data_IF_221719187250
#
_entry.id   IF_221719187250
#
_cell.length_a   1.000
_cell.length_b   1.000
_cell.length_c   1.000
_cell.angle_alpha   90.00
_cell.angle_beta   90.00
_cell.angle_gamma   90.00
#
_symmetry.space_group_name_H-M   'P 1'
#
loop_
_entity.id
_entity.type
_entity.pdbx_description
1 polymer ?
#
# COMPACT_ATOMS: atom_id res chain seq x y z
N UNK A 1 -26.40 17.24 5.40
CA UNK A 1 -25.92 17.92 5.65
C UNK A 1 -24.71 17.77 7.56
N UNK A 2 -23.76 16.19 7.27
CA UNK A 2 -23.37 16.20 8.97
C UNK A 2 -22.25 16.35 8.84
N UNK A 3 -21.85 16.48 7.57
CA UNK A 3 -20.27 17.30 7.55
C UNK A 3 -20.42 18.81 8.34
N UNK A 4 -20.91 19.61 8.05
CA UNK A 4 -21.19 21.44 8.26
C UNK A 4 -21.43 21.44 9.71
N UNK A 5 -22.35 20.28 10.60
CA UNK A 5 -22.41 20.17 11.90
C UNK A 5 -21.05 19.78 12.78
N UNK A 6 -20.24 18.40 12.16
CA UNK A 6 -19.07 18.72 12.54
C UNK A 6 -18.30 19.47 12.30
N UNK A 7 -17.99 20.16 11.60
CA UNK A 7 -17.14 21.27 11.51
C UNK A 7 -17.49 22.30 12.36
N UNK A 8 -18.70 22.48 12.61
CA UNK A 8 -19.30 23.30 13.41
C UNK A 8 -19.01 23.08 14.98
N UNK A 9 -19.26 21.73 15.50
CA UNK A 9 -18.51 21.05 16.36
C UNK A 9 -17.09 21.33 16.58
N UNK A 10 -16.40 21.39 15.85
CA UNK A 10 -14.82 21.36 16.22
C UNK A 10 -14.76 22.75 15.99
N UNK A 11 -15.36 23.11 15.61
CA UNK A 11 -14.99 25.39 15.57
C UNK A 11 -15.62 25.40 16.83
N UNK A 12 -16.38 25.16 17.10
CA UNK A 12 -16.93 25.35 18.87
C UNK A 12 -16.04 24.78 19.81
N UNK A 13 -15.21 23.05 19.94
CA UNK A 13 -14.29 22.93 20.79
C UNK A 13 -13.00 23.85 20.94
N UNK A 14 -12.53 24.36 19.54
CA UNK A 14 -11.70 24.77 19.23
C UNK A 14 -11.56 26.26 19.79
N UNK A 15 -12.48 27.19 19.70
CA UNK A 15 -12.87 28.30 19.80
C UNK A 15 -13.15 28.13 21.91
N UNK A 16 -13.32 26.85 22.18
CA UNK A 16 -14.08 27.37 23.90
C UNK A 16 -12.77 26.40 24.53
N UNK A 17 -11.84 25.64 23.63
CA UNK A 17 -10.64 25.38 24.38
C UNK A 17 -9.75 26.40 24.27
N UNK A 18 -9.88 27.75 23.81
CA UNK A 18 -8.77 28.81 23.97
C UNK A 18 -8.76 29.67 25.00
N UNK A 19 -9.20 29.22 26.19
CA UNK A 19 -9.41 29.70 27.63
C UNK A 19 -9.32 28.91 28.66
N UNK A 20 -8.67 29.00 29.74
CA UNK A 20 -8.27 27.62 30.57
C UNK A 20 -9.37 27.32 31.22
N UNK A 21 -10.50 27.97 32.12
CA UNK A 21 -11.36 27.71 32.74
C UNK A 21 -12.70 26.61 31.48
N UNK A 22 -13.12 27.08 30.25
CA UNK A 22 -13.58 26.46 29.28
C UNK A 22 -13.17 25.49 29.03
N UNK A 23 -11.70 25.58 28.85
CA UNK A 23 -10.97 24.08 28.29
C UNK A 23 -11.02 22.95 29.42
N UNK A 24 -11.48 23.17 30.95
CA UNK A 24 -11.70 22.53 31.73
C UNK A 24 -13.10 22.10 32.10
N UNK A 25 -13.95 22.77 31.85
CA UNK A 25 -15.26 22.82 31.46
C UNK A 25 -15.80 21.98 30.54
N UNK A 26 -15.02 21.84 29.01
CA UNK A 26 -15.15 21.19 28.20
C UNK A 26 -14.52 19.56 28.36
N UNK A 27 -12.94 19.88 29.09
CA UNK A 27 -12.79 18.73 29.56
C UNK A 27 -13.71 17.31 30.06
N UNK A 28 -14.36 18.24 31.06
CA UNK A 28 -14.91 17.42 32.25
C UNK A 28 -16.40 16.82 31.93
N UNK A 29 -17.06 17.58 30.86
CA UNK A 29 -18.11 17.40 30.13
C UNK A 29 -17.92 16.32 29.14
N UNK A 30 -17.21 16.35 28.17
CA UNK A 30 -16.82 15.60 27.39
C UNK A 30 -16.22 14.73 27.68
N UNK A 31 -15.65 14.46 28.56
CA UNK A 31 -14.28 13.35 29.51
C UNK A 31 -15.57 12.05 29.84
N UNK A 32 -16.79 12.90 30.69
CA UNK A 32 -17.40 11.42 30.59
C UNK A 32 -18.21 11.00 29.89
N UNK A 33 -18.83 11.78 28.66
CA UNK A 33 -18.51 10.83 27.01
C UNK A 33 -17.52 10.61 26.38
N UNK A 34 -16.41 10.98 26.51
CA UNK A 34 -15.15 10.39 25.87
C UNK A 34 -14.60 8.81 27.31
N UNK A 35 -14.82 8.76 27.98
CA UNK A 35 -14.49 7.88 29.43
C UNK A 35 -15.76 6.96 28.65
N UNK A 36 -16.97 6.95 28.50
CA UNK A 36 -18.26 5.66 28.19
C UNK A 36 -17.61 5.50 26.77
N UNK A 37 -17.34 5.91 25.83
CA UNK A 37 -16.81 5.98 24.73
C UNK A 37 -15.74 4.81 24.35
N UNK A 38 -14.45 5.15 25.40
CA UNK A 38 -13.67 4.59 25.48
C UNK A 38 -13.71 3.11 26.51
N UNK A 39 -14.88 3.43 27.29
CA UNK A 39 -15.40 1.74 27.79
C UNK A 39 -16.09 1.23 26.89
N UNK A 40 -17.12 1.74 26.24
CA UNK A 40 -17.40 1.07 25.25
C UNK A 40 -16.32 0.47 24.12
N UNK A 41 -15.57 0.98 23.63
CA UNK A 41 -14.62 0.40 22.79
C UNK A 41 -13.59 -0.58 23.38
N UNK A 42 -12.95 -0.17 24.50
CA UNK A 42 -12.53 -1.42 25.25
C UNK A 42 -13.54 -2.84 25.84
N UNK A 43 -14.70 -2.50 25.53
CA UNK A 43 -15.16 -3.90 25.96
C UNK A 43 -15.73 -4.55 25.36
N UNK A 44 -16.29 -3.76 23.91
CA UNK A 44 -17.13 -4.53 22.76
C UNK A 44 -16.04 -3.79 21.54
N UNK A 45 -14.59 -4.18 21.33
CA UNK A 45 -14.27 -2.86 19.90
C UNK A 45 -15.20 -3.49 19.02
N UNK A 46 -15.05 -4.82 18.41
CA UNK A 46 -15.50 -5.21 16.72
C UNK A 46 -17.40 -4.51 17.05
N UNK A 47 -18.12 -4.40 18.15
CA UNK A 47 -19.55 -3.91 18.06
C UNK A 47 -19.40 -2.58 17.98
N UNK A 48 -18.91 -1.85 18.52
CA UNK A 48 -18.38 -0.30 19.10
C UNK A 48 -17.70 0.32 17.70
N UNK A 49 -16.74 -0.36 17.31
CA UNK A 49 -16.29 0.27 15.86
C UNK A 49 -17.43 0.24 14.70
N UNK A 50 -18.01 -0.73 14.57
CA UNK A 50 -19.06 -1.00 13.54
C UNK A 50 -20.34 0.41 13.62
N UNK A 51 -20.86 -0.28 15.34
CA UNK A 51 -21.75 1.01 15.15
C UNK A 51 -21.31 2.68 15.39
N UNK A 52 -20.06 3.46 14.92
CA UNK A 52 -19.16 4.25 15.17
C UNK A 52 -19.11 4.79 13.58
N UNK A 53 -18.81 3.78 13.23
CA UNK A 53 -18.51 3.69 11.61
C UNK A 53 -20.07 3.65 10.67
N UNK A 54 -20.97 3.39 11.38
CA UNK A 54 -22.26 3.40 10.38
C UNK A 54 -22.84 5.17 11.19
N UNK A 55 -22.66 5.31 12.17
CA UNK A 55 -23.15 6.82 12.70
C UNK A 55 -22.28 8.12 12.12
N UNK A 56 -20.87 7.93 12.19
CA UNK A 56 -19.88 8.90 11.64
C UNK A 56 -19.60 8.94 10.07
N UNK A 57 -19.69 7.53 9.77
CA UNK A 57 -18.97 7.16 8.19
C UNK A 57 -17.54 7.46 8.64
N UNK A 58 -16.61 6.72 8.14
CA UNK A 58 -15.39 6.67 7.68
C UNK A 58 -14.93 7.74 6.69
N UNK A 59 -14.24 8.54 6.88
CA UNK A 59 -14.01 9.65 6.46
C UNK A 59 -13.14 9.12 4.97
N UNK A 60 -13.81 8.46 3.77
CA UNK A 60 -13.23 7.71 2.87
C UNK A 60 -12.65 8.52 1.86
N UNK A 61 -11.44 9.58 2.59
CA UNK A 61 -10.82 10.41 1.19
C UNK A 61 -11.44 11.23 0.73
N UNK A 62 -12.58 12.06 1.07
CA UNK A 62 -14.06 12.77 -0.13
C UNK A 62 -12.97 13.57 -0.94
N UNK A 63 -13.13 12.72 -2.01
CA UNK A 63 -12.46 13.69 -2.52
C UNK A 63 -12.95 15.15 -3.02
N UNK A 64 -12.68 16.20 -2.43
CA UNK A 64 -12.92 17.58 -2.51
C UNK A 64 -12.31 17.83 -3.43
N UNK A 65 -12.49 17.33 -4.78
CA UNK A 65 -12.38 17.62 -6.17
C UNK A 65 -12.76 19.13 -6.37
N UNK A 66 -12.56 20.12 -6.12
CA UNK A 66 -13.21 21.63 -6.59
C UNK A 66 -14.00 21.99 -5.43
N UNK A 67 -13.10 22.62 -4.51
CA UNK A 67 -14.06 23.78 -3.91
C UNK A 67 -12.94 25.04 -3.56
N UNK A 68 -11.82 24.89 -4.32
CA UNK A 68 -11.02 26.28 -4.40
C UNK A 68 -11.46 26.51 -5.96
N UNK A 69 -13.00 27.06 -5.91
CA UNK A 69 -13.35 27.84 -7.23
C UNK A 69 -11.96 28.83 -6.77
N UNK A 70 -11.14 29.50 -7.41
CA UNK A 70 -10.74 30.70 -7.49
C UNK A 70 -11.68 31.59 -8.29
N UNK A 71 -12.12 32.89 -7.95
CA UNK A 71 -12.62 33.61 -8.52
C UNK A 71 -12.26 33.97 -9.65
N UNK A 72 -12.84 33.69 -10.77
CA UNK A 72 -12.34 34.52 -12.01
C UNK A 72 -11.84 33.48 -12.99
N UNK A 73 -11.24 32.61 -12.35
CA UNK A 73 -10.77 31.26 -13.45
C UNK A 73 -12.00 30.41 -14.05
N UNK A 74 -12.24 30.35 -15.46
CA UNK A 74 -13.26 29.83 -16.07
C UNK A 74 -13.14 28.54 -16.69
N UNK A 75 -11.64 28.10 -16.30
CA UNK A 75 -11.38 26.32 -16.70
C UNK A 75 -11.61 25.38 -16.08
N UNK A 76 -12.09 24.37 -16.52
CA UNK A 76 -12.47 22.97 -15.91
C UNK A 76 -10.95 22.36 -15.48
N UNK A 77 -9.87 22.96 -16.17
CA UNK A 77 -8.20 21.94 -15.94
C UNK A 77 -8.29 22.47 -14.22
N UNK A 78 -7.96 23.66 -13.87
CA UNK A 78 -8.13 23.92 -12.40
C UNK A 78 -8.67 22.82 -11.90
N UNK A 79 -9.55 22.63 -11.46
CA UNK A 79 -10.52 21.35 -10.47
C UNK A 79 -9.65 20.41 -10.03
N UNK A 80 -9.03 19.81 -11.48
CA UNK A 80 -8.09 18.63 -11.40
C UNK A 80 -6.23 19.02 -10.89
N UNK A 81 -6.42 20.09 -10.88
CA UNK A 81 -4.43 20.54 -10.74
C UNK A 81 -4.18 20.17 -12.13
N UNK A 82 -4.85 19.31 -13.48
CA UNK A 82 -4.53 18.90 -14.46
C UNK A 82 -4.59 18.79 -15.61
N UNK A 83 -4.30 19.39 -16.47
CA UNK A 83 -5.30 19.63 -18.03
C UNK A 83 -5.12 18.23 -18.76
N UNK A 84 -6.15 18.32 -19.73
CA UNK A 84 -6.66 17.39 -20.44
C UNK A 84 -5.40 16.56 -21.18
N UNK A 85 -4.09 17.09 -21.39
CA UNK A 85 -3.34 16.27 -22.22
C UNK A 85 -2.34 15.47 -20.61
N UNK A 86 -2.17 16.08 -19.98
CA UNK A 86 -1.52 15.78 -19.06
C UNK A 86 -2.25 14.40 -18.14
N UNK A 87 -3.50 14.60 -18.49
CA UNK A 87 -4.28 13.27 -17.77
C UNK A 87 -4.36 12.12 -18.87
N UNK A 88 -4.30 12.61 -20.40
CA UNK A 88 -4.64 11.47 -21.10
C UNK A 88 -2.79 10.89 -21.11
N UNK A 89 -1.90 11.76 -20.60
CA UNK A 89 -0.11 11.30 -20.98
C UNK A 89 -0.53 10.61 -19.56
N UNK A 90 -0.39 10.38 -18.92
CA UNK A 90 -0.99 9.65 -17.23
C UNK A 90 -1.40 8.80 -17.61
N UNK A 91 -2.93 8.84 -17.70
CA UNK A 91 -3.42 7.52 -18.27
C UNK A 91 -2.98 6.54 -19.49
N UNK A 92 -2.25 6.88 -20.25
CA UNK A 92 -1.74 6.49 -21.46
C UNK A 92 -0.20 5.79 -20.50
N UNK A 93 0.63 6.49 -19.87
CA UNK A 93 1.60 6.02 -19.25
C UNK A 93 1.14 4.53 -18.42
N UNK A 94 0.45 4.75 -17.62
CA UNK A 94 -0.16 3.56 -16.45
C UNK A 94 -0.76 2.50 -17.49
N UNK A 95 -2.08 2.85 -18.42
CA UNK A 95 -2.10 1.77 -19.32
C UNK A 95 -0.84 0.40 -20.09
N UNK A 96 0.34 1.45 -20.65
CA UNK A 96 1.08 0.83 -21.44
C UNK A 96 1.61 0.62 -20.26
N UNK A 97 2.25 0.53 -19.21
CA UNK A 97 2.81 0.01 -17.87
C UNK A 97 2.17 -1.51 -17.40
N UNK A 98 1.07 -1.18 -17.59
CA UNK A 98 0.08 -2.16 -17.11
C UNK A 98 0.03 -3.50 -18.53
N UNK A 99 0.32 -3.28 -19.61
CA UNK A 99 0.18 -4.20 -20.78
C UNK A 99 -1.49 -4.03 -20.89
N UNK A 100 -2.14 -3.07 -20.15
CA UNK A 100 -3.61 -2.60 -20.86
C UNK A 100 -3.86 -2.24 -22.20
N UNK A 101 -3.18 -2.32 -22.70
CA UNK A 101 -3.15 -1.25 -24.15
C UNK A 101 -4.17 -2.32 -25.84
N UNK A 102 -4.44 -3.59 -25.50
CA UNK A 102 -5.34 -3.72 -27.27
C UNK A 102 -6.61 -4.45 -26.11
N UNK A 103 -6.12 -5.57 -25.02
CA UNK A 103 -7.60 -6.23 -24.26
C UNK A 103 -8.47 -5.36 -23.16
N UNK A 104 -8.43 -4.11 -23.24
CA UNK A 104 -9.40 -3.67 -22.15
C UNK A 104 -10.69 -4.31 -21.85
N UNK A 105 -10.43 -4.66 -20.55
CA UNK A 105 -12.05 -5.37 -20.08
C UNK A 105 -13.34 -4.40 -19.44
N UNK A 106 -14.59 -5.03 -19.72
CA UNK A 106 -15.51 -3.70 -19.63
C UNK A 106 -15.78 -3.12 -18.24
N UNK A 107 -14.84 -3.50 -17.52
CA UNK A 107 -14.48 -3.53 -15.88
C UNK A 107 -13.01 -3.32 -15.64
N UNK A 108 -12.44 -1.93 -15.71
CA UNK A 108 -11.31 -1.95 -15.17
C UNK A 108 -11.61 -1.52 -13.33
N UNK A 109 -11.07 -1.76 -12.80
CA UNK A 109 -11.00 -1.86 -11.19
C UNK A 109 -9.62 -0.67 -10.81
N UNK A 110 -9.99 0.09 -10.55
CA UNK A 110 -8.71 1.09 -9.94
C UNK A 110 -8.45 0.88 -8.84
N UNK A 111 -7.33 0.58 -7.53
CA UNK A 111 -7.60 0.16 -6.34
C UNK A 111 -6.65 0.74 -5.77
N UNK A 112 -7.15 2.06 -5.00
CA UNK A 112 -6.10 2.68 -3.79
C UNK A 112 -6.64 1.44 -2.30
N UNK A 113 -4.90 1.62 -1.59
CA UNK A 113 -5.08 0.65 -0.61
C UNK A 113 -4.67 1.61 0.75
N UNK A 114 -5.02 1.42 1.63
CA UNK A 114 -5.36 1.93 2.76
C UNK A 114 -5.56 1.07 4.53
N UNK A 115 -5.02 1.56 5.33
CA UNK A 115 -5.05 0.46 6.22
C UNK A 115 -6.26 1.00 7.72
N UNK A 116 -6.96 0.47 8.55
CA UNK A 116 -7.58 0.63 9.58
C UNK A 116 -7.15 0.34 10.77
N UNK A 117 -6.99 1.38 11.77
CA UNK A 117 -6.26 1.19 12.92
C UNK A 117 -6.54 2.32 14.20
N UNK A 118 -6.81 1.57 15.14
CA UNK A 118 -6.93 2.76 16.15
C UNK A 118 -5.86 3.04 16.99
N UNK A 119 -5.68 3.97 17.27
CA UNK A 119 -4.58 4.63 18.38
C UNK A 119 -3.47 4.09 18.35
N UNK A 120 -2.97 4.85 16.62
CA UNK A 120 -1.65 3.84 16.27
C UNK A 120 -0.56 5.11 15.75
N UNK A 121 0.38 5.34 16.57
CA UNK A 121 1.23 6.01 16.28
C UNK A 121 1.65 5.71 14.49
N UNK A 122 2.10 4.65 14.25
CA UNK A 122 2.42 4.40 12.80
C UNK A 122 1.49 3.69 11.74
N UNK A 123 0.02 4.57 12.09
CA UNK A 123 -0.90 4.30 10.97
C UNK A 123 -0.39 4.89 9.95
N UNK A 124 0.53 5.42 9.23
CA UNK A 124 0.80 6.08 8.00
C UNK A 124 2.28 4.78 7.38
N UNK A 125 2.48 3.83 8.16
CA UNK A 125 3.20 2.66 8.19
C UNK A 125 2.49 1.54 7.48
N UNK A 126 1.22 1.60 7.99
CA UNK A 126 0.10 0.56 7.46
C UNK A 126 -0.54 0.88 6.10
N UNK A 127 -0.52 2.71 6.14
CA UNK A 127 -1.14 3.19 4.65
C UNK A 127 0.05 2.89 3.17
N UNK A 128 -0.42 3.30 1.78
CA UNK A 128 0.93 3.13 0.96
C UNK A 128 2.01 4.24 1.27
N UNK A 129 3.44 3.75 1.67
CA UNK A 129 4.25 3.90 1.44
C UNK A 129 4.49 4.81 -0.13
N UNK A 130 4.34 4.53 -0.75
CA UNK A 130 4.38 5.28 -2.12
C UNK A 130 3.60 6.40 -2.28
N UNK A 131 2.55 6.56 -1.54
CA UNK A 131 1.97 7.96 -1.17
C UNK A 131 2.16 8.44 0.32
N UNK A 132 3.31 8.06 0.24
CA UNK A 132 4.01 9.10 1.78
C UNK A 132 3.06 8.51 2.97
N UNK A 133 2.65 7.74 3.13
CA UNK A 133 1.73 6.95 3.78
C UNK A 133 0.55 7.84 3.84
N UNK A 134 0.07 8.44 3.42
CA UNK A 134 -1.45 8.32 2.82
C UNK A 134 -1.96 7.38 2.15
N UNK A 135 -3.50 7.61 2.44
CA UNK A 135 -4.71 6.86 1.65
C UNK A 135 -4.41 6.66 0.08
N UNK A 136 -4.11 5.37 -0.73
CA UNK A 136 -4.06 5.55 -2.08
C UNK A 136 -5.37 5.98 -2.95
N UNK A 137 -6.49 5.96 -1.88
CA UNK A 137 -8.00 6.26 -2.30
C UNK A 137 -8.65 7.26 -3.50
N UNK A 138 -7.67 8.03 -2.86
CA UNK A 138 -7.87 9.42 -3.56
C UNK A 138 -7.37 9.40 -5.03
N UNK A 139 -5.99 8.49 -5.56
CA UNK A 139 -5.48 8.40 -6.39
C UNK A 139 -6.53 7.89 -6.92
N UNK A 140 -7.26 6.10 -6.86
CA UNK A 140 -8.08 5.11 -7.42
C UNK A 140 -9.21 6.13 -7.96
N UNK A 141 -9.67 6.71 -7.50
CA UNK A 141 -10.83 7.94 -7.83
C UNK A 141 -10.51 9.05 -8.69
N UNK A 142 -8.98 9.76 -8.36
CA UNK A 142 -8.64 10.32 -9.76
C UNK A 142 -8.44 9.74 -10.64
N UNK A 143 -7.72 8.63 -11.12
CA UNK A 143 -7.48 7.64 -12.10
C UNK A 143 -9.00 6.87 -12.90
N UNK A 144 -8.99 6.99 -11.89
CA UNK A 144 -10.73 6.19 -12.61
C UNK A 144 -11.71 6.94 -13.10
N UNK A 145 -11.47 8.52 -12.73
CA UNK A 145 -12.43 9.43 -12.90
C UNK A 145 -12.00 9.89 -14.76
N UNK A 146 -10.22 9.49 -14.72
CA UNK A 146 -9.78 10.26 -15.89
C UNK A 146 -9.84 9.49 -16.75
N UNK A 147 -9.91 7.94 -16.64
CA UNK A 147 -9.75 7.15 -17.69
C UNK A 147 -11.43 6.58 -18.28
N UNK A 148 -12.54 7.38 -17.77
CA UNK A 148 -13.91 7.86 -17.37
C UNK A 148 -14.29 9.36 -18.72
N UNK A 149 -13.45 9.95 -18.36
CA UNK A 149 -13.29 11.16 -19.14
C UNK A 149 -13.62 11.02 -20.70
N UNK A 150 -14.44 11.39 -21.32
CA UNK A 150 -14.69 11.01 -22.85
C UNK A 150 -13.33 12.27 -23.63
N UNK A 151 -12.84 13.10 -23.35
CA UNK A 151 -12.32 14.15 -23.98
C UNK A 151 -10.66 12.90 -23.81
N UNK A 152 -10.50 12.47 -22.60
CA UNK A 152 -9.32 11.63 -22.57
C UNK A 152 -9.17 10.89 -23.65
N UNK A 153 -10.53 9.48 -23.20
CA UNK A 153 -10.44 8.80 -24.51
C UNK A 153 -10.23 8.82 -25.67
N UNK A 154 -11.24 9.86 -26.27
CA UNK A 154 -10.26 10.49 -27.54
C UNK A 154 -9.11 10.36 -28.08
N UNK A 155 -8.42 11.64 -27.21
CA UNK A 155 -6.95 12.05 -26.72
C UNK A 155 -5.84 10.51 -27.08
N UNK A 156 -6.17 9.29 -26.10
CA UNK A 156 -5.57 7.59 -25.94
C UNK A 156 -6.02 7.46 -26.94
N UNK A 157 -7.19 7.67 -28.03
CA UNK A 157 -7.19 6.93 -29.12
C UNK A 157 -6.50 7.48 -30.38
N UNK A 158 -6.32 8.52 -30.46
CA UNK A 158 -5.67 9.71 -31.48
C UNK A 158 -4.68 9.60 -31.35
N UNK A 159 -3.75 9.77 -30.25
CA UNK A 159 -2.14 10.37 -29.83
C UNK A 159 -1.69 8.81 -29.23
N UNK A 160 -2.38 8.03 -28.87
CA UNK A 160 -1.27 7.33 -28.25
C UNK A 160 -1.80 5.58 -28.61
N UNK A 161 -2.68 5.82 -29.72
CA UNK A 161 -3.24 4.42 -30.45
C UNK A 161 -4.07 3.59 -29.01
N UNK A 162 -4.49 3.57 -27.74
CA UNK A 162 -4.98 2.96 -27.32
C UNK A 162 -6.95 3.53 -27.18
N UNK A 163 -6.97 2.65 -27.37
CA UNK A 163 -9.27 2.83 -27.57
C UNK A 163 -9.38 1.70 -26.57
N UNK A 164 -9.86 2.62 -25.46
CA UNK A 164 -10.64 1.65 -24.68
C UNK A 164 -12.48 1.90 -24.84
N UNK A 165 -12.82 0.62 -25.23
CA UNK A 165 -14.13 -0.01 -25.13
C UNK A 165 -15.11 1.57 -24.86
N UNK A 166 -16.48 1.42 -25.36
CA UNK A 166 -17.32 2.55 -25.19
C UNK A 166 -18.12 2.03 -24.00
N UNK A 167 -17.94 0.76 -23.85
CA UNK A 167 -19.06 0.32 -22.62
C UNK A 167 -17.78 -0.41 -21.38
N UNK A 168 -16.87 -0.16 -21.63
CA UNK A 168 -16.17 0.20 -20.28
C UNK A 168 -15.46 1.53 -19.37
N UNK A 169 -15.77 0.71 -18.35
CA UNK A 169 -16.14 1.85 -16.78
C UNK A 169 -14.87 1.41 -16.31
N UNK A 170 -14.11 3.07 -15.50
CA UNK A 170 -13.59 2.43 -14.86
C UNK A 170 -13.85 2.68 -13.58
N UNK A 171 -13.47 1.73 -12.53
CA UNK A 171 -14.60 1.68 -11.19
C UNK A 171 -13.33 1.87 -9.94
N UNK A 172 -13.57 3.20 -9.01
CA UNK A 172 -12.44 3.14 -8.30
C UNK A 172 -13.03 2.53 -7.11
N UNK A 173 -12.04 1.98 -6.26
CA UNK A 173 -12.18 1.07 -5.17
C UNK A 173 -11.04 1.42 -4.01
N UNK A 174 -11.57 0.85 -2.55
CA UNK A 174 -10.49 1.11 -1.46
C UNK A 174 -10.15 -0.14 -1.05
N UNK A 175 -8.84 -0.49 -1.00
CA UNK A 175 -8.22 -1.78 -0.04
C UNK A 175 -8.03 -1.23 1.10
N UNK A 176 -9.13 -1.91 2.10
CA UNK A 176 -8.58 -1.78 3.86
C UNK A 176 -7.50 -3.09 4.15
N UNK A 177 -6.71 -2.74 4.02
CA UNK A 177 -5.64 -3.90 4.36
C UNK A 177 -5.54 -4.18 5.65
N UNK A 178 -5.96 -3.49 6.80
CA UNK A 178 -6.21 -4.81 7.45
C UNK A 178 -7.13 -5.48 7.86
N UNK A 179 -8.03 -5.33 7.03
CA UNK A 179 -9.59 -6.38 6.88
C UNK A 179 -9.46 -7.48 5.22
N UNK A 180 -8.76 -6.63 4.63
CA UNK A 180 -8.86 -7.40 3.32
C UNK A 180 -9.85 -7.25 2.68
N UNK A 181 -10.49 -6.05 3.04
CA UNK A 181 -11.34 -5.63 2.47
C UNK A 181 -11.87 -4.82 0.93
N UNK A 182 -12.30 -5.22 -0.32
CA UNK A 182 -12.19 -3.80 -0.92
C UNK A 182 -13.46 -3.42 -1.25
N UNK A 183 -13.53 -2.36 -1.12
CA UNK A 183 -14.89 -1.56 -1.47
C UNK A 183 -14.82 -0.36 -2.65
N UNK A 184 -15.83 -1.13 -3.59
CA UNK A 184 -16.11 -0.01 -4.90
C UNK A 184 -16.74 0.77 -4.29
N UNK A 185 -16.77 2.00 -4.75
CA UNK A 185 -17.44 3.29 -4.45
C UNK A 185 -18.87 3.56 -5.35
N UNK A 186 -19.72 3.10 -4.37
CA UNK A 186 -21.19 3.12 -4.67
C UNK A 186 -21.79 3.99 -5.84
N UNK A 187 -21.30 5.52 -5.41
CA UNK A 187 -21.64 6.35 -6.19
C UNK A 187 -21.08 6.89 -7.47
N UNK A 188 -20.20 5.91 -7.96
CA UNK A 188 -19.28 6.03 -9.00
C UNK A 188 -19.25 4.65 -9.95
N UNK A 189 -20.58 3.97 -9.39
CA UNK A 189 -21.09 2.54 -10.50
C UNK A 189 -22.45 2.92 -11.25
N UNK A 190 -22.06 3.12 -13.04
CA UNK A 190 -23.31 3.59 -13.86
C UNK A 190 -24.29 2.42 -13.81
N UNK A 191 -25.47 2.32 -13.86
CA UNK A 191 -26.71 1.84 -13.95
C UNK A 191 -26.73 0.64 -14.92
N UNK A 192 -25.65 0.65 -15.83
CA UNK A 192 -25.38 -0.29 -17.17
C UNK A 192 -24.59 -1.37 -16.61
N UNK A 193 -23.40 -0.95 -15.30
CA UNK A 193 -22.79 -1.96 -15.03
C UNK A 193 -23.30 -2.51 -14.17
N UNK A 194 -24.19 -2.06 -13.18
CA UNK A 194 -24.73 -2.91 -11.75
C UNK A 194 -24.57 -4.07 -11.45
N UNK A 195 -25.35 -4.89 -12.87
CA UNK A 195 -24.42 -6.24 -12.63
C UNK A 195 -23.28 -6.64 -12.80
N UNK A 196 -22.27 -6.18 -13.79
CA UNK A 196 -21.25 -6.36 -13.65
C UNK A 196 -20.36 -6.37 -12.46
N UNK A 197 -20.63 -5.09 -11.65
CA UNK A 197 -20.47 -4.57 -10.26
C UNK A 197 -20.77 -5.36 -9.57
N UNK A 198 -21.66 -6.05 -9.00
CA UNK A 198 -22.39 -6.87 -8.43
C UNK A 198 -21.50 -8.45 -8.24
N UNK A 199 -21.23 -8.79 -9.50
CA UNK A 199 -20.39 -9.80 -9.33
C UNK A 199 -18.85 -9.66 -9.15
N UNK A 200 -19.15 -8.70 -9.53
CA UNK A 200 -17.00 -8.34 -9.08
C UNK A 200 -17.15 -7.98 -7.01
N UNK A 201 -17.93 -7.47 -6.38
CA UNK A 201 -18.51 -7.40 -5.17
C UNK A 201 -17.99 -8.99 -4.61
N UNK A 202 -18.99 -9.93 -4.96
CA UNK A 202 -19.24 -11.05 -4.93
C UNK A 202 -17.56 -11.73 -4.93
N UNK A 203 -16.82 -11.86 -6.17
CA UNK A 203 -15.14 -12.02 -6.43
C UNK A 203 -14.19 -11.21 -4.77
N UNK A 204 -14.70 -10.15 -5.21
CA UNK A 204 -13.99 -9.67 -3.92
C UNK A 204 -13.70 -9.78 -2.70
N UNK A 205 -15.34 -10.45 -1.92
CA UNK A 205 -15.33 -10.62 -1.24
C UNK A 205 -14.73 -12.11 -1.11
N UNK A 206 -15.22 -13.12 -1.94
CA UNK A 206 -14.23 -14.52 -1.97
C UNK A 206 -12.93 -14.20 -1.89
N UNK A 207 -12.29 -13.18 -2.12
CA UNK A 207 -10.63 -13.29 -2.42
C UNK A 207 -10.22 -12.43 -0.78
N UNK A 208 -10.77 -11.75 0.22
CA UNK A 208 -11.10 -10.72 1.30
C UNK A 208 -10.97 -12.31 1.91
N UNK A 209 -12.05 -13.21 2.29
CA UNK A 209 -12.31 -14.32 2.99
C UNK A 209 -10.80 -15.41 2.53
N UNK A 210 -10.39 -15.37 1.07
CA UNK A 210 -9.03 -16.47 1.11
C UNK A 210 -7.88 -15.53 1.52
N UNK A 211 -7.70 -14.22 1.59
CA UNK A 211 -6.54 -13.82 2.02
C UNK A 211 -6.84 -13.95 3.66
N UNK A 212 -7.98 -13.50 4.52
CA UNK A 212 -7.75 -13.58 5.58
C UNK A 212 -7.67 -14.93 6.40
N UNK A 213 -7.59 -15.74 5.61
CA UNK A 213 -7.93 -17.28 5.80
C UNK A 213 -6.10 -17.64 6.00
N UNK A 214 -5.60 -17.03 5.33
CA UNK A 214 -4.29 -17.51 5.24
C UNK A 214 -3.92 -16.51 6.27
N UNK A 215 -3.58 -15.13 6.38
CA UNK A 215 -2.96 -14.23 6.86
C UNK A 215 -3.54 -14.37 8.81
N UNK A 216 -4.78 -14.79 9.10
CA UNK A 216 -5.10 -14.31 10.30
C UNK A 216 -4.34 -15.38 11.41
N UNK A 217 -3.67 -16.81 11.29
CA UNK A 217 -2.97 -17.55 11.75
C UNK A 217 -1.67 -16.94 12.36
N UNK A 218 -1.09 -15.99 10.84
CA UNK A 218 -0.01 -15.68 11.47
C UNK A 218 0.52 -14.41 12.58
N UNK A 219 -1.09 -13.74 12.91
CA UNK A 219 -1.21 -12.55 13.62
C UNK A 219 -0.61 -13.07 15.16
N UNK A 220 0.14 -12.49 16.20
CA UNK A 220 -0.11 -13.20 17.70
C UNK A 220 -1.25 -12.73 18.37
N UNK A 221 -1.68 -13.82 19.03
CA UNK A 221 -3.13 -13.72 20.34
C UNK A 221 -4.13 -14.26 19.37
N UNK A 222 -4.30 -15.04 18.51
CA UNK A 222 -5.16 -15.34 17.61
C UNK A 222 -5.85 -16.62 17.98
N UNK A 223 -6.75 -16.76 18.43
CA UNK A 223 -7.06 -18.12 19.47
C UNK A 223 -7.80 -18.94 18.04
N UNK A 224 -7.67 -18.79 16.83
CA UNK A 224 -8.64 -19.09 15.56
C UNK A 224 -8.43 -18.80 14.84
N UNK A 225 -9.60 -18.97 13.55
CA UNK A 225 -8.80 -18.67 12.11
C UNK A 225 -10.14 -18.22 11.56
N UNK A 226 -11.26 -16.83 12.54
CA UNK A 226 -12.41 -16.75 12.57
C UNK A 226 -11.68 -15.31 11.76
N UNK A 227 -12.24 -15.07 10.65
CA UNK A 227 -11.99 -13.50 9.86
C UNK A 227 -12.25 -12.52 10.51
N UNK A 228 -13.50 -12.72 11.46
CA UNK A 228 -14.29 -11.27 12.14
C UNK A 228 -13.45 -10.86 13.19
N UNK A 229 -12.09 -11.82 13.76
CA UNK A 229 -11.05 -11.33 14.36
C UNK A 229 -10.19 -9.86 13.87
N UNK A 230 -9.99 -9.88 12.26
CA UNK A 230 -9.35 -8.80 11.60
C UNK A 230 -10.28 -7.37 12.22
N UNK A 231 -11.53 -7.68 11.65
CA UNK A 231 -12.31 -6.35 12.61
C UNK A 231 -12.26 -6.14 13.87
N UNK A 232 -12.42 -6.98 14.59
CA UNK A 232 -11.76 -6.38 16.00
C UNK A 232 -10.79 -5.70 16.43
N UNK A 233 -9.47 -6.30 15.90
CA UNK A 233 -8.50 -5.60 16.06
C UNK A 233 -7.99 -4.05 14.66
N UNK A 234 -8.95 -3.92 13.75
CA UNK A 234 -8.94 -2.77 13.29
C UNK A 234 -9.87 -1.79 13.86
N UNK A 235 -10.29 -1.85 15.02
CA UNK A 235 -11.48 -1.51 15.75
C UNK A 235 -10.83 -0.92 17.10
N UNK A 236 -10.17 -2.06 17.72
CA UNK A 236 -9.37 -1.91 19.15
C UNK A 236 -8.22 -1.31 18.98
N UNK A 237 -8.34 0.05 19.93
CA UNK A 237 -6.54 0.76 20.14
C UNK A 237 -6.48 0.16 21.11
N UNK A 238 -6.24 -0.96 22.20
CA UNK A 238 -5.61 -1.34 22.60
C UNK A 238 -4.51 -3.15 21.66
N UNK A 239 -4.87 -2.91 20.79
CA UNK A 239 -4.30 -3.69 19.62
C UNK A 239 -2.92 -3.28 19.14
N UNK A 240 -1.43 -3.47 19.37
CA UNK A 240 -0.43 -3.03 19.05
C UNK A 240 -0.46 -3.57 17.98
N UNK A 241 -1.07 -5.26 17.44
CA UNK A 241 -0.64 -5.41 15.94
C UNK A 241 -2.11 -5.36 15.22
N UNK A 242 -2.86 -4.51 14.82
CA UNK A 242 -3.99 -4.80 13.79
C UNK A 242 -3.82 -5.95 12.75
N UNK A 243 -1.87 -5.46 11.75
CA UNK A 243 -1.83 -6.25 10.91
C UNK A 243 -0.46 -7.05 10.80
N UNK A 244 0.15 -6.84 9.85
CA UNK A 244 1.88 -6.89 9.71
C UNK A 244 2.22 -6.17 9.04
N UNK A 245 1.25 -5.38 7.87
CA UNK A 245 1.84 -4.45 7.16
C UNK A 245 2.67 -5.47 6.03
N UNK A 246 4.00 -4.94 5.62
CA UNK A 246 4.90 -5.14 4.63
C UNK A 246 5.97 -6.47 5.06
N UNK A 247 5.32 -6.45 6.34
CA UNK A 247 6.87 -7.83 7.25
C UNK A 247 6.96 -9.10 6.17
N UNK A 248 7.94 -9.36 6.14
CA UNK A 248 8.27 -10.75 5.50
C UNK A 248 8.57 -10.27 4.00
N UNK A 249 8.26 -9.49 3.09
CA UNK A 249 8.93 -9.00 2.29
C UNK A 249 10.19 -9.33 1.87
N UNK A 250 10.25 -10.16 0.08
CA UNK A 250 11.37 -11.20 0.34
C UNK A 250 11.99 -10.46 -1.46
N UNK A 251 11.10 -10.33 -2.56
CA UNK A 251 11.32 -10.14 -3.85
C UNK A 251 10.42 -9.11 -4.21
N UNK A 252 11.07 -8.73 -5.94
CA UNK A 252 10.09 -7.82 -6.55
C UNK A 252 9.93 -8.43 -7.99
N UNK A 253 9.34 -8.38 -8.63
CA UNK A 253 9.14 -9.21 -10.16
C UNK A 253 8.33 -8.23 -10.91
N UNK A 254 9.23 -8.20 -11.77
CA UNK A 254 8.75 -6.76 -13.18
C UNK A 254 8.78 -8.30 -14.09
N UNK A 255 7.28 -7.97 -14.48
CA UNK A 255 7.36 -9.29 -15.59
C UNK A 255 6.15 -9.62 -16.03
N UNK A 256 5.48 -10.21 -17.29
CA UNK A 256 4.46 -10.01 -17.69
C UNK A 256 3.43 -11.26 -16.40
N UNK A 257 2.58 -10.98 -16.30
CA UNK A 257 1.59 -11.71 -15.68
C UNK A 257 1.77 -13.25 -15.58
N UNK A 258 2.14 -13.86 -17.28
CA UNK A 258 2.19 -15.20 -17.16
C UNK A 258 3.23 -15.87 -16.06
N UNK A 259 4.23 -15.05 -16.22
CA UNK A 259 5.54 -15.25 -15.25
C UNK A 259 5.18 -16.03 -13.68
N UNK A 260 4.02 -15.49 -13.21
CA UNK A 260 3.74 -15.33 -11.62
C UNK A 260 2.50 -16.06 -11.27
N UNK A 261 1.59 -16.38 -12.76
CA UNK A 261 0.28 -16.76 -12.60
C UNK A 261 0.61 -18.34 -12.57
N UNK A 262 -0.21 -18.49 -10.88
CA UNK A 262 -0.97 -20.17 -10.31
C UNK A 262 0.37 -20.20 -9.42
N UNK A 263 1.48 -19.50 -9.22
CA UNK A 263 2.70 -19.46 -8.19
C UNK A 263 2.46 -19.21 -6.88
N UNK A 264 2.33 -19.51 -5.86
CA UNK A 264 2.14 -19.62 -4.63
C UNK A 264 3.65 -18.87 -4.18
N UNK A 265 3.64 -16.94 -4.23
CA UNK A 265 4.35 -16.38 -3.83
C UNK A 265 4.39 -15.99 -2.25
N UNK A 266 3.62 -16.48 -1.33
CA UNK A 266 3.67 -16.31 -0.10
C UNK A 266 3.33 -15.38 0.80
N UNK A 267 2.56 -14.45 -0.05
CA UNK A 267 2.76 -12.76 0.16
C UNK A 267 3.32 -12.06 0.08
N UNK A 268 5.11 -12.73 0.04
CA UNK A 268 6.25 -12.58 0.17
C UNK A 268 7.12 -11.32 -0.79
N UNK A 269 6.03 -11.34 -2.10
CA UNK A 269 6.72 -10.76 -3.50
C UNK A 269 5.91 -9.37 -3.90
N UNK A 270 6.28 -8.60 -4.05
CA UNK A 270 5.66 -7.28 -5.00
C UNK A 270 5.41 -7.90 -6.03
N UNK A 271 4.43 -7.24 -6.58
CA UNK A 271 4.23 -7.74 -8.95
C UNK A 271 4.14 -6.42 -9.38
N UNK A 272 4.94 -6.38 -10.52
CA UNK A 272 4.48 -5.36 -11.43
C UNK A 272 4.21 -6.20 -13.09
N UNK A 273 3.56 -6.03 -13.36
CA UNK A 273 3.28 -6.03 -14.40
C UNK A 273 3.87 -5.68 -16.08
N UNK A 274 4.74 -5.64 -17.03
CA UNK A 274 5.78 -5.44 -17.48
C UNK A 274 5.60 -5.86 -19.03
N UNK A 275 5.27 -5.66 -19.92
CA UNK A 275 5.39 -6.68 -21.47
C UNK A 275 6.26 -5.69 -21.95
N UNK A 276 7.57 -6.54 -22.06
CA UNK A 276 8.94 -5.98 -23.26
C UNK A 276 8.30 -5.31 -24.71
N UNK A 277 7.70 -6.20 -25.10
CA UNK A 277 6.89 -6.28 -26.55
C UNK A 277 6.53 -4.89 -27.18
N UNK A 278 5.43 -3.92 -25.74
CA UNK A 278 5.40 -2.64 -25.67
C UNK A 278 5.84 -1.75 -25.10
N UNK A 279 7.27 -2.09 -25.33
CA UNK A 279 8.01 -1.01 -24.32
C UNK A 279 9.38 -0.90 -25.14
N UNK A 280 9.02 -0.52 -26.68
CA UNK A 280 10.08 -0.27 -27.68
C UNK A 280 10.98 0.66 -27.50
N UNK A 281 11.10 1.52 -27.11
CA UNK A 281 11.47 2.81 -26.40
C UNK A 281 12.63 2.60 -25.37
N UNK A 282 12.04 1.58 -24.11
CA UNK A 282 12.49 1.01 -23.13
C UNK A 282 12.26 2.09 -21.90
N UNK A 283 11.14 3.24 -21.96
CA UNK A 283 11.00 4.17 -21.20
C UNK A 283 9.79 3.82 -19.81
N UNK A 284 9.39 2.59 -20.18
CA UNK A 284 8.63 1.96 -18.86
C UNK A 284 9.54 1.04 -18.40
N UNK A 285 10.46 0.45 -19.13
CA UNK A 285 11.55 -0.60 -17.82
C UNK A 285 12.48 0.77 -17.20
N UNK A 286 12.55 1.81 -17.67
CA UNK A 286 13.29 2.90 -17.15
C UNK A 286 12.52 3.32 -16.06
N UNK A 287 11.17 3.99 -16.31
CA UNK A 287 10.28 4.26 -14.95
C UNK A 287 10.50 3.05 -13.96
N UNK A 288 10.46 1.82 -13.83
CA UNK A 288 9.99 0.40 -12.69
C UNK A 288 10.78 0.45 -12.58
N UNK A 289 12.18 0.75 -12.99
CA UNK A 289 13.76 0.54 -12.12
C UNK A 289 13.96 1.55 -11.30
N UNK A 290 13.25 3.08 -11.67
CA UNK A 290 13.81 4.13 -11.13
C UNK A 290 13.16 4.72 -10.08
N UNK A 291 11.35 4.38 -9.96
CA UNK A 291 10.83 4.07 -9.27
C UNK A 291 10.35 3.19 -8.32
N UNK A 292 9.17 2.26 -9.24
CA UNK A 292 9.00 0.89 -7.66
C UNK A 292 9.96 0.05 -7.80
N UNK A 293 11.16 -0.09 -8.24
CA UNK A 293 12.24 -0.55 -7.44
C UNK A 293 12.86 -0.31 -6.90
N UNK A 294 13.24 0.88 -6.61
CA UNK A 294 13.19 1.40 -5.51
C UNK A 294 12.63 2.05 -4.23
N UNK A 295 11.40 1.98 -4.61
CA UNK A 295 10.43 2.15 -3.60
C UNK A 295 10.46 0.62 -2.78
N UNK A 296 10.46 -0.39 -3.47
CA UNK A 296 10.36 -1.90 -2.98
C UNK A 296 11.40 -1.97 -2.10
N UNK A 297 12.62 -1.43 -2.31
CA UNK A 297 13.58 -1.23 -1.91
C UNK A 297 13.74 -0.44 -0.58
N UNK A 298 13.66 0.46 -0.44
CA UNK A 298 13.36 1.49 0.38
C UNK A 298 12.25 0.61 1.76
N UNK A 299 11.30 -0.03 1.40
CA UNK A 299 10.24 -0.42 2.44
C UNK A 299 11.39 -1.80 2.85
N UNK A 300 11.93 -2.91 1.77
CA UNK A 300 12.80 -3.91 2.60
C UNK A 300 13.62 -3.66 3.18
N UNK A 301 14.08 -2.22 2.99
CA UNK A 301 15.57 -1.73 4.33
C UNK A 301 14.52 -1.30 5.51
N UNK A 302 13.48 -0.87 5.46
CA UNK A 302 13.17 -0.26 6.73
C UNK A 302 12.57 -1.35 7.60
N UNK A 303 12.14 -2.34 6.87
CA UNK A 303 12.30 -3.55 7.88
C UNK A 303 13.13 -4.20 7.94
N UNK A 304 13.97 -4.76 6.95
CA UNK A 304 15.74 -5.03 7.30
C UNK A 304 16.35 -4.26 8.75
N UNK A 305 16.53 -2.87 8.41
CA UNK A 305 17.43 -2.50 9.91
C UNK A 305 16.36 -2.56 10.98
N UNK A 306 15.21 -2.24 10.98
CA UNK A 306 14.17 -2.67 12.22
C UNK A 306 14.31 -3.92 12.75
N UNK A 307 14.79 -5.06 12.34
CA UNK A 307 14.76 -5.94 12.37
C UNK A 307 16.28 -6.70 13.11
N UNK A 308 17.24 -6.32 12.23
CA UNK A 308 18.24 -6.03 12.40
C UNK A 308 19.01 -5.50 13.98
N UNK A 309 18.79 -4.39 13.99
CA UNK A 309 18.83 -3.85 15.25
C UNK A 309 17.50 -2.91 16.03
N UNK A 310 16.64 -3.27 16.44
CA UNK A 310 15.36 -2.68 16.58
C UNK A 310 15.30 -1.82 17.92
N UNK A 311 16.61 -1.73 18.63
CA UNK A 311 16.96 -0.46 19.27
C UNK A 311 17.55 0.95 19.00
N UNK A 312 18.12 0.60 17.68
CA UNK A 312 18.71 1.56 17.30
C UNK A 312 18.56 1.72 15.83
N UNK A 313 17.71 0.93 15.07
CA UNK A 313 17.36 1.33 13.55
C UNK A 313 15.87 1.21 13.97
N UNK A 314 15.01 0.88 14.77
CA UNK A 314 13.81 0.27 15.13
C UNK A 314 13.13 1.79 16.03
N UNK A 315 12.17 1.18 16.38
CA UNK A 315 11.36 2.35 17.07
C UNK A 315 11.28 1.81 18.91
N UNK A 316 11.28 0.40 19.32
CA UNK A 316 11.36 -0.08 20.44
C UNK A 316 9.57 -0.62 20.43
N UNK A 317 9.20 -0.39 21.49
CA UNK A 317 7.86 -1.27 21.96
C UNK A 317 7.10 0.09 21.56
N UNK A 318 5.85 -0.39 20.60
CA UNK A 318 4.87 0.40 20.50
C UNK A 318 4.10 0.97 21.20
N UNK A 319 3.68 0.28 22.25
CA UNK A 319 2.82 0.67 23.58
C UNK A 319 3.15 1.78 24.49
N UNK A 320 4.36 2.20 24.20
CA UNK A 320 5.31 2.97 25.01
C UNK A 320 5.34 4.20 24.21
N UNK A 321 5.09 4.22 23.20
CA UNK A 321 5.23 5.35 22.09
C UNK A 321 4.68 7.31 22.32
N UNK A 322 5.46 8.13 22.79
CA UNK A 322 5.05 9.14 22.38
C UNK A 322 5.52 9.83 21.57
N UNK A 323 3.98 10.53 20.55
CA UNK A 323 4.23 10.76 18.75
C UNK A 323 5.46 12.36 19.29
N UNK A 324 5.94 12.54 18.36
CA UNK A 324 6.75 13.84 18.25
C UNK A 324 6.46 14.35 16.49
N UNK A 325 5.43 15.01 16.48
CA UNK A 325 5.09 15.33 14.96
C UNK A 325 4.65 14.13 14.34
N UNK A 326 5.11 14.66 12.79
CA UNK A 326 4.35 13.25 12.05
C UNK A 326 5.63 12.43 11.29
N UNK A 327 6.76 12.76 12.31
CA UNK A 327 8.17 11.53 11.57
C UNK A 327 8.87 11.06 12.69
N UNK A 328 8.56 11.04 13.91
CA UNK A 328 9.18 10.20 14.79
C UNK A 328 8.27 10.06 16.11
N UNK A 329 8.75 8.72 16.90
CA UNK A 329 8.69 8.63 18.48
C UNK A 329 9.51 8.78 19.21
N UNK A 330 9.35 8.88 20.90
CA UNK A 330 9.76 8.45 21.75
C UNK A 330 9.47 7.18 22.30
N UNK A 331 10.49 6.04 23.01
CA UNK A 331 9.97 5.29 23.82
C UNK A 331 9.73 5.47 25.06
N UNK A 332 9.07 5.34 25.78
CA UNK A 332 8.46 6.01 27.07
C UNK A 332 8.87 7.22 27.44
N UNK A 333 9.24 7.61 28.43
CA UNK A 333 9.18 9.08 28.87
C UNK A 333 9.95 10.29 28.48
N UNK A 334 11.20 9.49 27.86
CA UNK A 334 11.90 10.66 26.98
C UNK A 334 12.68 9.39 26.30
N UNK A 335 14.36 9.61 25.80
CA UNK A 335 14.94 9.19 25.15
C UNK A 335 15.52 9.62 23.67
N UNK A 336 15.83 8.78 22.97
CA UNK A 336 16.29 9.51 21.79
C UNK A 336 15.33 9.24 20.32
N UNK A 337 14.73 10.30 19.59
CA UNK A 337 13.99 10.02 18.34
C UNK A 337 14.29 8.88 17.69
N UNK A 338 12.98 8.11 17.63
CA UNK A 338 13.11 6.93 16.53
C UNK A 338 12.08 7.16 15.56
N UNK A 339 13.27 6.48 14.48
CA UNK A 339 12.32 6.84 12.89
C UNK A 339 12.11 5.35 12.32
N UNK A 340 12.65 3.99 13.18
CA UNK A 340 12.13 2.42 12.33
C UNK A 340 10.97 1.95 12.78
N UNK A 341 10.85 1.21 12.31
CA UNK A 341 9.27 0.35 12.95
C UNK A 341 9.45 -0.51 14.55
N UNK A 342 8.11 -0.41 15.38
CA UNK A 342 8.39 -0.83 16.59
C UNK A 342 8.56 -2.32 16.35
N UNK A 343 9.24 -3.13 17.47
CA UNK A 343 8.89 -4.30 17.13
C UNK A 343 8.18 -5.40 17.08
N UNK A 344 6.54 -5.07 16.98
CA UNK A 344 5.55 -5.18 16.78
C UNK A 344 5.14 -5.61 15.21
N UNK A 345 5.99 -4.86 14.53
CA UNK A 345 5.91 -4.44 13.04
C UNK A 345 6.95 -5.82 12.21
N UNK A 346 8.02 -6.63 13.59
CA UNK A 346 9.39 -7.22 12.44
C UNK A 346 9.22 -8.43 13.72
N UNK A 347 8.78 -8.61 14.86
CA UNK A 347 8.82 -9.64 15.59
C UNK A 347 7.73 -10.48 15.71
N UNK A 348 7.44 -11.66 16.37
CA UNK A 348 6.40 -12.51 16.86
C UNK A 348 6.16 -12.35 18.23
N UNK A 349 7.13 -12.01 19.14
CA UNK A 349 7.19 -11.76 20.56
C UNK A 349 8.54 -11.23 20.62
N UNK A 350 8.77 -10.31 21.60
CA UNK A 350 9.28 -8.91 22.38
C UNK A 350 11.03 -10.00 21.70
N UNK A 351 11.65 -8.78 21.33
CA UNK A 351 13.09 -8.98 20.70
C UNK A 351 13.86 -9.45 22.14
N UNK A 352 14.93 -10.70 22.07
CA UNK A 352 15.75 -11.21 22.40
C UNK A 352 16.06 -12.44 22.07
N UNK A 353 17.27 -13.19 22.78
CA UNK A 353 17.50 -14.33 22.45
C UNK A 353 16.67 -15.00 21.91
N UNK A 354 16.69 -15.49 20.67
CA UNK A 354 15.97 -16.73 20.40
C UNK A 354 14.54 -16.45 19.84
N UNK A 355 14.40 -15.16 20.44
CA UNK A 355 13.50 -14.38 19.19
C UNK A 355 12.95 -14.66 17.63
N UNK A 356 11.43 -14.89 17.10
CA UNK A 356 11.28 -15.02 16.12
C UNK A 356 11.27 -14.11 15.30
N UNK A 357 11.15 -13.73 13.87
CA UNK A 357 11.38 -12.79 13.29
C UNK A 357 10.17 -12.89 12.34
N UNK A 358 9.19 -12.04 12.37
CA UNK A 358 8.02 -11.69 10.98
C UNK A 358 8.79 -11.24 9.90
N UNK A 359 9.51 -10.77 9.87
CA UNK A 359 10.22 -10.30 8.71
C UNK A 359 11.62 -10.54 8.90
N UNK A 360 12.22 -11.45 8.58
CA UNK A 360 13.53 -12.14 7.68
C UNK A 360 14.14 -11.06 7.29
N UNK A 361 15.23 -10.35 7.97
CA UNK A 361 16.39 -9.42 7.91
C UNK A 361 16.95 -9.97 6.44
N UNK A 362 16.42 -9.95 5.41
CA UNK A 362 16.78 -10.26 3.75
C UNK A 362 16.93 -8.77 3.18
N UNK A 363 17.87 -9.04 1.79
CA UNK A 363 17.89 -7.38 1.35
C UNK A 363 17.46 -8.04 -0.40
N UNK A 364 16.12 -7.41 -0.82
CA UNK A 364 15.22 -7.51 -1.58
C UNK A 364 15.97 -8.16 -3.01
N UNK A 365 15.25 -9.45 -3.16
CA UNK A 365 15.21 -9.85 -4.87
C UNK A 365 14.63 -9.28 -5.94
N UNK A 366 14.91 -8.74 -6.45
CA UNK A 366 14.71 -7.83 -7.84
C UNK A 366 15.01 -9.00 -9.20
N UNK A 367 13.53 -9.18 -9.72
CA UNK A 367 13.31 -10.26 -10.82
C UNK A 367 12.69 -9.31 -11.87
N UNK A 368 13.59 -9.59 -13.14
CA UNK A 368 13.16 -8.29 -13.91
C UNK A 368 13.20 -8.90 -15.42
N UNK A 369 11.82 -9.41 -16.47
CA UNK A 369 11.68 -9.95 -17.55
C UNK A 369 12.20 -8.89 -18.46
N UNK A 370 13.40 -8.71 -18.99
CA UNK A 370 13.94 -7.46 -20.30
C UNK A 370 15.40 -8.28 -20.32
N UNK A 371 15.45 -7.94 -21.69
CA UNK A 371 16.67 -7.92 -21.83
C UNK A 371 17.63 -7.80 -21.34
N UNK A 372 19.39 -8.51 -20.67
CA UNK A 372 20.10 -8.03 -19.77
C UNK A 372 20.85 -6.51 -20.47
N UNK A 373 20.62 -6.46 -21.58
CA UNK A 373 21.43 -5.46 -22.33
C UNK A 373 20.49 -3.69 -22.00
N UNK A 374 19.03 -4.25 -21.92
CA UNK A 374 17.84 -3.05 -21.42
C UNK A 374 18.43 -2.51 -20.52
N UNK A 375 18.55 -3.40 -19.68
CA UNK A 375 18.47 -3.44 -18.06
C UNK A 375 19.67 -2.27 -17.80
N UNK A 376 20.86 -2.53 -18.28
CA UNK A 376 22.48 -2.50 -18.04
C UNK A 376 22.13 -1.18 -18.63
N UNK A 377 21.44 -0.70 -19.94
CA UNK A 377 21.42 0.47 -20.74
C UNK A 377 20.56 1.72 -19.47
N UNK A 378 19.53 0.81 -19.08
CA UNK A 378 19.21 1.59 -17.34
C UNK A 378 20.08 1.79 -16.29
N UNK A 379 21.11 1.17 -16.20
CA UNK A 379 21.82 1.19 -14.89
C UNK A 379 23.00 2.01 -15.14
N UNK A 380 23.61 2.14 -16.52
CA UNK A 380 24.09 2.95 -17.03
C UNK A 380 23.82 4.73 -17.13
N UNK A 381 22.57 4.98 -17.06
CA UNK A 381 22.29 6.26 -17.53
C UNK A 381 21.85 6.86 -15.82
N UNK A 382 21.84 5.97 -15.03
CA UNK A 382 21.08 5.94 -13.59
C UNK A 382 22.02 5.15 -12.32
N UNK A 383 23.64 6.01 -12.13
CA UNK A 383 24.01 5.76 -11.53
C UNK A 383 23.88 4.88 -9.97
N UNK A 384 22.84 5.72 -9.21
CA UNK A 384 22.10 5.51 -8.02
C UNK A 384 21.12 3.99 -7.60
N UNK A 385 20.79 3.67 -9.19
CA UNK A 385 19.90 2.75 -9.11
C UNK A 385 21.24 1.30 -9.35
N UNK A 386 22.10 1.76 -9.93
CA UNK A 386 23.27 0.75 -10.36
C UNK A 386 24.29 0.54 -8.88
N UNK A 387 24.20 1.74 -8.06
CA UNK A 387 25.05 1.42 -6.48
C UNK A 387 23.90 0.47 -5.98
N UNK A 388 22.63 0.46 -5.67
CA UNK A 388 22.08 -0.67 -5.20
C UNK A 388 22.42 -1.87 -5.34
N UNK A 389 22.86 -2.43 -7.09
CA UNK A 389 23.31 -3.67 -6.65
C UNK A 389 24.94 -3.95 -6.63
N UNK A 390 25.80 -2.91 -7.06
CA UNK A 390 27.03 -2.86 -6.72
C UNK A 390 27.35 -3.07 -5.31
N UNK A 391 26.64 -2.19 -4.01
CA UNK A 391 26.95 -2.11 -2.87
C UNK A 391 26.11 -3.28 -1.76
N UNK A 392 25.49 -4.44 -2.83
CA UNK A 392 24.88 -5.07 -2.49
C UNK A 392 23.04 -4.84 -1.75
N UNK A 393 22.90 -3.91 -1.64
CA UNK A 393 21.55 -3.24 -1.46
C UNK A 393 20.17 -3.71 -1.80
N UNK A 394 20.70 -4.60 -3.13
CA UNK A 394 19.28 -5.29 -3.57
C UNK A 394 20.26 -6.45 -4.48
N UNK A 395 19.89 -7.69 -4.57
CA UNK A 395 20.44 -8.69 -5.63
C UNK A 395 19.49 -8.56 -6.41
N UNK A 396 20.08 -8.32 -8.20
CA UNK A 396 19.34 -8.21 -9.32
C UNK A 396 19.18 -9.46 -10.43
N UNK A 397 18.60 -10.19 -10.83
CA UNK A 397 18.46 -10.73 -11.78
C UNK A 397 17.30 -10.68 -12.87
N UNK A 398 17.77 -11.10 -13.96
CA UNK A 398 17.14 -10.69 -15.45
C UNK A 398 16.72 -12.24 -16.43
N UNK A 399 15.52 -11.99 -16.52
CA UNK A 399 15.04 -13.23 -17.34
C UNK A 399 14.95 -13.13 -18.86
N UNK A 400 15.51 -13.11 -19.63
CA UNK A 400 16.12 -13.24 -21.21
C UNK A 400 15.00 -13.16 -21.44
N UNK A 401 13.83 -12.40 -22.32
CA UNK A 401 12.23 -12.93 -22.91
C UNK A 401 12.61 -13.50 -24.74
N UNK A 402 13.84 -13.24 -24.64
CA UNK A 402 14.13 -13.88 -26.19
C UNK A 402 15.04 -15.79 -25.84
N UNK A 403 15.55 -16.32 -25.20
CA UNK A 403 16.07 -17.09 -24.93
C UNK A 403 15.36 -18.04 -23.38
N UNK A 404 14.85 -17.39 -22.67
CA UNK A 404 14.56 -17.91 -21.14
C UNK A 404 15.09 -17.87 -19.97
N UNK A 405 16.30 -17.52 -20.54
CA UNK A 405 17.88 -17.81 -20.09
C UNK A 405 17.53 -17.07 -18.45
N UNK A 406 18.17 -17.28 -17.58
CA UNK A 406 18.44 -16.18 -16.48
C UNK A 406 19.59 -16.06 -15.35
N UNK A 407 19.82 -14.75 -15.46
CA UNK A 407 21.53 -13.62 -15.06
C UNK A 407 20.97 -13.34 -13.72
N UNK A 408 22.07 -13.56 -13.07
CA UNK A 408 21.62 -12.65 -11.86
C UNK A 408 23.25 -11.55 -12.05
N UNK A 409 22.76 -10.14 -11.64
CA UNK A 409 23.77 -9.30 -12.11
C UNK A 409 24.60 -9.16 -10.36
N UNK A 410 25.75 -9.64 -10.86
CA UNK A 410 26.81 -9.31 -9.59
C UNK A 410 27.06 -8.21 -9.32
N UNK A 411 27.74 -7.67 -8.39
CA UNK A 411 28.31 -6.55 -7.75
C UNK A 411 29.54 -6.04 -8.44
N UNK A 412 30.22 -6.38 -9.62
CA UNK A 412 30.83 -5.98 -10.02
C UNK A 412 30.29 -5.45 -12.03
N UNK A 413 29.25 -5.70 -11.50
CA UNK A 413 27.58 -5.03 -12.70
C UNK A 413 28.03 -6.35 -14.10
N UNK A 414 28.47 -7.27 -13.70
CA UNK A 414 28.58 -8.38 -15.11
C UNK A 414 27.40 -9.57 -14.32
N UNK A 415 26.97 -9.63 -15.71
CA UNK A 415 26.07 -10.92 -16.27
C UNK A 415 26.35 -11.81 -15.98
N UNK A 416 26.06 -13.42 -14.40
CA UNK A 416 26.38 -14.43 -14.52
C UNK A 416 25.05 -15.80 -15.10
N UNK A 417 25.31 -16.63 -15.11
CA UNK A 417 24.18 -17.35 -14.93
C UNK A 417 23.77 -18.01 -14.00
N UNK A 418 22.52 -17.67 -13.40
CA UNK A 418 21.93 -17.66 -12.25
C UNK A 418 22.02 -19.31 -11.55
N UNK A 419 21.21 -20.06 -12.40
CA UNK A 419 21.69 -21.63 -11.83
C UNK A 419 23.11 -22.24 -11.69
N UNK A 420 23.82 -21.58 -12.34
CA UNK A 420 25.32 -21.64 -12.12
C UNK A 420 26.23 -21.55 -11.21
N UNK A 421 25.40 -20.58 -10.48
CA UNK A 421 26.04 -20.38 -9.17
C UNK A 421 26.06 -21.41 -7.99
N UNK A 422 26.67 -22.35 -6.77
CA UNK A 422 26.65 -23.07 -5.96
C UNK A 422 25.92 -22.73 -5.37
N UNK A 423 24.75 -23.33 -4.99
CA UNK A 423 23.73 -22.62 -4.18
C UNK A 423 24.43 -23.58 -2.90
N UNK A 424 24.80 -22.71 -2.01
CA UNK A 424 25.85 -22.94 -0.97
C UNK A 424 24.42 -22.91 -0.15
N UNK A 425 24.30 -24.29 0.50
CA UNK A 425 22.91 -24.87 0.86
C UNK A 425 23.34 -24.72 2.73
N UNK A 426 23.00 -23.56 3.02
CA UNK A 426 23.02 -23.20 4.52
C UNK A 426 21.41 -24.06 5.20
N UNK A 427 22.04 -25.70 5.23
CA UNK A 427 20.96 -26.70 5.87
C UNK A 427 20.41 -25.85 7.29
N UNK A 428 19.53 -25.48 7.38
CA UNK A 428 18.62 -25.44 8.09
C UNK A 428 17.64 -26.62 7.76
N UNK A 429 17.65 -27.43 7.87
CA UNK A 429 16.97 -28.88 7.42
C UNK A 429 15.43 -28.38 8.47
N UNK A 430 14.28 -28.65 7.95
CA UNK A 430 13.17 -29.20 8.17
C UNK A 430 12.74 -29.53 10.01
N UNK A 431 12.37 -28.15 10.17
CA UNK A 431 11.51 -28.38 11.47
C UNK A 431 9.71 -28.37 11.59
N UNK A 432 9.04 -27.93 10.51
CA UNK A 432 8.08 -27.93 10.44
C UNK A 432 6.77 -28.68 9.13
N UNK A 433 7.71 -29.90 9.13
CA UNK A 433 6.71 -31.03 8.80
C UNK A 433 6.32 -32.44 10.03
N UNK A 434 5.38 -31.45 10.77
CA UNK A 434 4.57 -32.45 11.30
C UNK A 434 4.53 -31.37 13.01
N UNK A 435 3.22 -30.38 12.78
CA UNK A 435 2.88 -30.34 14.28
C UNK A 435 1.32 -29.49 13.66
#
# INVERSE_FOLDING_TARGET
>A
NRMGLAAAMRGGVVTSTGQPASAFAVAEGFGVLAGLDALAQTAAPGLWGRLRDRSMGRPRGDLQIGQLAVAGVADDDLQWGMNVEQRTTAAASMLRALGMVERIAPVILVAGHAATVENNAFAAAYDCGACGGSSGHVNARLMAAILNDPRVRRRLSAEHGITVPADTVALPAWHNTTTDEVTIDPQDVPLAHTVRAAALREMLAAAQRGCLKERMPELPGVAGTDPSDAFRRASDWAEPQPEWGLAGNAAFVIGPRSMTKGLNLRGRVFLHSYEPGLDVDGTTLELLLTAPMVVTQWINNQYYFSTVDPQHFGAGDKTTHNVVGDYAVFSGAGGDLRVGLPWQGVFREQPGPGARWMHEPLRLQVVVYAEPEDIVRVLDAHPHVAALVANAWIALAAIDPRTGEAYALERDLQWRGWLDQPMTANAREDEHADR
#
